data_IF_322778445066
#
_entry.id   IF_322778445066
#
_cell.length_a   1.000
_cell.length_b   1.000
_cell.length_c   1.000
_cell.angle_alpha   90.00
_cell.angle_beta   90.00
_cell.angle_gamma   90.00
#
_symmetry.space_group_name_H-M   'P 1'
#
loop_
_entity.id
_entity.type
_entity.pdbx_description
1 polymer ?
#
# COMPACT_ATOMS: atom_id res chain seq x y z
N UNK A 1 53.20 -22.83 37.79
CA UNK A 1 52.92 -23.32 37.25
C UNK A 1 51.42 -23.93 37.45
N UNK A 2 50.76 -23.13 36.70
CA UNK A 2 50.10 -22.40 35.40
C UNK A 2 49.21 -21.14 35.97
N UNK A 3 49.68 -20.22 35.29
CA UNK A 3 48.79 -18.66 34.80
C UNK A 3 48.10 -19.18 33.28
N UNK A 4 46.80 -19.93 32.92
CA UNK A 4 46.58 -19.89 31.73
C UNK A 4 45.85 -18.74 31.48
N UNK A 5 45.90 -18.40 30.66
CA UNK A 5 45.66 -16.43 29.87
C UNK A 5 43.60 -16.70 29.95
N UNK A 6 43.82 -15.86 30.59
CA UNK A 6 41.93 -15.22 30.57
C UNK A 6 41.88 -13.54 29.60
N UNK A 7 42.33 -13.31 28.82
CA UNK A 7 43.03 -11.93 28.35
C UNK A 7 42.11 -12.22 26.52
N UNK A 8 42.41 -12.80 26.31
CA UNK A 8 41.51 -13.24 24.59
C UNK A 8 40.10 -13.25 24.22
N UNK A 9 39.23 -13.66 25.40
CA UNK A 9 37.41 -13.54 24.99
C UNK A 9 37.05 -12.61 24.98
N UNK A 10 37.39 -11.49 26.22
CA UNK A 10 36.68 -10.49 26.37
C UNK A 10 36.61 -9.50 25.30
N UNK A 11 37.82 -9.59 24.19
CA UNK A 11 37.93 -8.71 23.19
C UNK A 11 37.40 -8.72 22.19
N UNK A 12 36.71 -10.17 21.76
CA UNK A 12 36.50 -10.86 20.51
C UNK A 12 34.79 -10.40 20.58
N UNK A 13 34.63 -10.64 22.08
CA UNK A 13 32.95 -10.40 22.11
C UNK A 13 32.52 -9.15 22.21
N UNK A 14 33.74 -7.75 22.69
CA UNK A 14 33.04 -6.52 22.45
C UNK A 14 33.21 -6.55 21.18
N UNK A 15 33.96 -6.70 20.85
CA UNK A 15 34.42 -6.18 18.86
C UNK A 15 33.04 -6.89 17.98
N UNK A 16 32.56 -7.70 17.93
CA UNK A 16 31.29 -8.53 17.93
C UNK A 16 30.05 -7.76 18.25
N UNK A 17 30.19 -7.36 19.37
CA UNK A 17 28.94 -6.17 19.69
C UNK A 17 29.26 -4.85 18.96
N UNK A 18 30.05 -4.08 19.05
CA UNK A 18 30.60 -2.96 18.38
C UNK A 18 30.38 -3.37 16.88
N UNK A 19 30.62 -4.29 16.50
CA UNK A 19 30.05 -4.53 15.04
C UNK A 19 28.84 -4.69 14.56
N UNK A 20 28.00 -5.22 15.68
CA UNK A 20 26.62 -5.23 15.25
C UNK A 20 25.69 -4.13 15.65
N UNK A 21 26.06 -2.99 16.96
CA UNK A 21 25.51 -1.79 16.83
C UNK A 21 25.76 -0.72 15.71
N UNK A 22 27.37 -0.58 14.98
CA UNK A 22 27.56 -0.43 13.90
C UNK A 22 26.65 -0.50 12.93
N UNK A 23 26.43 -1.84 12.24
CA UNK A 23 25.83 -2.49 11.27
C UNK A 23 23.82 -2.09 11.15
N UNK A 24 23.45 -2.07 12.63
CA UNK A 24 22.57 -1.39 13.53
C UNK A 24 21.89 -0.16 12.98
N UNK A 25 22.96 0.92 13.50
CA UNK A 25 22.65 2.17 12.92
C UNK A 25 22.88 2.30 11.31
N UNK A 26 23.83 1.21 10.67
CA UNK A 26 24.00 2.01 8.80
C UNK A 26 22.39 1.47 8.44
N UNK A 27 22.27 0.57 8.88
CA UNK A 27 20.69 -0.22 8.61
C UNK A 27 19.33 0.77 8.85
N UNK A 28 19.67 1.25 9.97
CA UNK A 28 18.23 2.27 10.26
C UNK A 28 18.55 3.48 9.47
N UNK A 29 19.89 4.01 9.33
CA UNK A 29 20.09 4.96 8.52
C UNK A 29 19.71 4.45 6.91
N UNK A 30 20.08 3.46 6.27
CA UNK A 30 19.49 2.90 5.43
C UNK A 30 18.12 2.67 4.82
N UNK A 31 17.50 2.58 6.20
CA UNK A 31 16.03 2.31 6.01
C UNK A 31 15.46 3.63 6.12
N UNK A 32 15.83 4.75 6.76
CA UNK A 32 15.38 6.15 7.07
C UNK A 32 15.40 6.57 5.32
N UNK A 33 16.89 6.48 4.87
CA UNK A 33 16.67 7.30 3.75
C UNK A 33 15.92 6.67 2.57
N UNK A 34 15.59 5.57 2.29
CA UNK A 34 14.86 4.76 1.86
C UNK A 34 13.41 4.76 1.40
N UNK A 35 13.00 4.99 2.93
CA UNK A 35 11.78 5.56 3.05
C UNK A 35 11.54 7.34 2.84
N UNK A 36 12.43 8.05 3.12
CA UNK A 36 12.23 9.47 2.69
C UNK A 36 11.88 9.44 1.04
N UNK A 37 13.05 8.86 0.59
CA UNK A 37 13.44 8.89 -0.77
C UNK A 37 11.55 8.21 -1.64
N UNK A 38 11.14 7.13 -0.80
CA UNK A 38 9.64 6.69 -1.23
C UNK A 38 8.90 7.29 -0.58
N UNK A 39 8.88 8.04 0.05
CA UNK A 39 7.67 9.55 0.64
C UNK A 39 7.82 10.14 -0.26
N UNK A 40 8.94 10.66 -1.22
CA UNK A 40 9.10 11.85 -2.21
C UNK A 40 8.76 11.48 -3.55
N UNK A 41 8.28 10.02 -4.07
CA UNK A 41 8.05 9.65 -5.05
C UNK A 41 7.27 8.58 -5.58
N UNK A 42 6.13 9.24 -4.10
CA UNK A 42 4.60 8.43 -4.36
C UNK A 42 3.33 9.63 -4.49
N UNK A 43 4.05 10.33 -5.81
CA UNK A 43 3.02 10.82 -6.30
C UNK A 43 1.58 10.06 -6.35
N UNK A 44 0.40 10.83 -5.76
CA UNK A 44 -0.52 10.31 -5.50
C UNK A 44 -1.53 10.58 -7.57
N UNK A 45 -1.88 10.07 -8.06
CA UNK A 45 -2.54 9.91 -9.23
C UNK A 45 -3.35 11.17 -9.39
N UNK A 46 -3.51 12.15 -9.90
CA UNK A 46 -4.50 13.02 -10.47
C UNK A 46 -4.96 13.02 -11.58
N UNK A 47 -6.01 13.56 -11.34
CA UNK A 47 -6.84 12.99 -13.27
C UNK A 47 -7.75 14.43 -13.47
N UNK A 48 -7.27 15.31 -14.64
CA UNK A 48 -7.65 16.15 -15.01
C UNK A 48 -9.46 15.91 -15.66
N UNK A 49 -10.23 17.73 -15.32
CA UNK A 49 -11.67 17.45 -15.56
C UNK A 49 -12.21 16.48 -16.28
N UNK A 50 -11.66 16.48 -17.46
CA UNK A 50 -12.28 15.48 -18.70
C UNK A 50 -11.92 14.17 -18.08
N UNK A 51 -10.56 13.50 -17.50
CA UNK A 51 -10.59 12.36 -17.20
C UNK A 51 -11.51 12.21 -15.75
N UNK A 52 -11.81 12.75 -14.66
CA UNK A 52 -12.89 12.73 -13.70
C UNK A 52 -14.29 13.10 -14.27
N UNK A 53 -14.60 13.66 -15.22
CA UNK A 53 -15.12 13.49 -15.51
C UNK A 53 -16.14 12.07 -15.76
N UNK A 54 -15.62 11.64 -17.18
CA UNK A 54 -15.76 10.08 -17.45
C UNK A 54 -15.32 9.46 -16.35
N UNK A 55 -14.46 9.05 -15.14
CA UNK A 55 -14.70 8.28 -13.93
C UNK A 55 -15.84 8.33 -13.32
N UNK A 56 -16.18 9.43 -12.98
CA UNK A 56 -17.49 9.60 -12.30
C UNK A 56 -18.71 9.46 -13.04
N UNK A 57 -18.76 9.68 -14.08
CA UNK A 57 -20.03 9.50 -14.77
C UNK A 57 -21.17 10.53 -15.07
N UNK A 58 -20.43 11.72 -14.98
CA UNK A 58 -20.77 13.07 -14.93
C UNK A 58 -20.12 14.17 -16.20
N UNK A 59 -20.74 15.00 -16.45
CA UNK A 59 -20.21 16.26 -17.54
C UNK A 59 -19.21 17.20 -16.47
N UNK A 60 -18.05 17.45 -17.46
CA UNK A 60 -17.62 18.31 -16.55
C UNK A 60 -17.86 19.54 -16.60
N UNK A 61 -18.97 20.28 -17.18
CA UNK A 61 -19.57 21.16 -17.09
C UNK A 61 -20.48 21.17 -15.57
N UNK A 62 -20.86 20.06 -15.35
CA UNK A 62 -21.98 19.54 -13.75
C UNK A 62 -20.65 19.85 -12.61
N UNK A 63 -19.70 19.45 -13.12
CA UNK A 63 -18.51 19.34 -11.85
C UNK A 63 -18.01 20.55 -11.68
N UNK A 64 -17.63 21.57 -12.95
CA UNK A 64 -18.07 23.10 -12.07
C UNK A 64 -18.96 23.54 -11.66
N UNK A 65 -20.07 23.23 -12.16
CA UNK A 65 -21.18 23.75 -11.61
C UNK A 65 -21.20 23.05 -9.70
N UNK A 66 -21.06 22.19 -9.86
CA UNK A 66 -21.42 22.05 -7.81
C UNK A 66 -19.72 21.95 -7.25
N UNK A 67 -19.19 22.91 -7.99
CA UNK A 67 -17.47 23.40 -7.59
C UNK A 67 -18.01 24.60 -7.12
N UNK A 68 -18.61 25.53 -8.34
CA UNK A 68 -19.80 26.64 -8.31
C UNK A 68 -19.98 26.89 -6.78
N UNK A 69 -21.06 25.64 -7.08
CA UNK A 69 -22.07 25.72 -5.68
C UNK A 69 -21.98 25.48 -4.66
N UNK A 70 -20.77 25.17 -3.95
CA UNK A 70 -20.09 24.80 -2.79
C UNK A 70 -20.30 23.34 -2.83
N UNK A 71 -20.99 22.85 -3.74
CA UNK A 71 -21.25 21.02 -3.08
C UNK A 71 -20.09 20.33 -2.95
N UNK A 72 -19.50 20.56 -4.06
CA UNK A 72 -17.69 19.93 -3.93
C UNK A 72 -16.63 20.91 -3.48
N UNK A 73 -15.62 19.99 -2.88
CA UNK A 73 -14.74 20.86 -2.35
C UNK A 73 -13.45 21.85 -3.53
N UNK A 74 -12.91 22.77 -3.46
CA UNK A 74 -11.73 23.75 -4.02
C UNK A 74 -11.03 22.45 -4.79
N UNK A 75 -10.93 23.09 -6.01
CA UNK A 75 -9.75 22.16 -6.99
C UNK A 75 -8.48 22.56 -6.03
N UNK A 76 -7.66 21.97 -6.00
CA UNK A 76 -6.13 21.91 -5.48
C UNK A 76 -5.35 22.62 -7.08
N UNK A 77 -4.70 23.92 -6.35
CA UNK A 77 -4.08 24.62 -7.38
C UNK A 77 -2.98 24.81 -7.31
N UNK A 78 -2.24 24.83 -8.30
CA UNK A 78 -0.55 25.10 -7.83
C UNK A 78 0.21 26.28 -7.85
N UNK A 79 1.72 26.46 -7.76
CA UNK A 79 2.14 27.73 -7.66
C UNK A 79 1.41 28.75 -8.61
N UNK A 80 1.43 28.24 -9.97
CA UNK A 80 0.89 29.37 -11.30
C UNK A 80 -1.05 29.42 -10.83
N UNK A 81 -1.48 29.16 -9.56
CA UNK A 81 -3.08 29.19 -9.48
C UNK A 81 -4.05 28.34 -10.81
N UNK A 82 -2.86 27.28 -11.12
CA UNK A 82 -3.42 26.30 -12.04
C UNK A 82 -4.25 25.41 -11.73
N UNK A 83 -5.35 24.37 -11.91
CA UNK A 83 -6.14 23.41 -11.17
C UNK A 83 -4.87 22.22 -11.37
N UNK A 84 -4.26 21.54 -10.59
CA UNK A 84 -3.60 20.71 -10.59
C UNK A 84 -4.15 19.22 -11.01
N UNK A 85 -5.33 19.05 -11.20
CA UNK A 85 -6.14 17.85 -11.69
C UNK A 85 -7.05 17.35 -10.14
N UNK A 86 -7.52 16.38 -9.64
CA UNK A 86 -8.42 15.73 -8.53
C UNK A 86 -7.78 14.79 -8.28
N UNK A 87 -7.72 14.27 -6.76
CA UNK A 87 -6.93 13.13 -6.39
C UNK A 87 -8.11 12.10 -6.60
N UNK A 88 -8.05 10.78 -6.37
CA UNK A 88 -8.49 9.39 -6.40
C UNK A 88 -9.35 9.69 -5.00
N UNK A 89 -9.11 10.40 -3.74
CA UNK A 89 -10.06 10.66 -2.87
C UNK A 89 -11.07 11.25 -3.01
N UNK A 90 -10.56 12.55 -3.83
CA UNK A 90 -11.50 13.92 -4.26
C UNK A 90 -12.96 13.50 -5.32
N UNK A 91 -12.30 12.41 -6.09
CA UNK A 91 -13.34 11.42 -7.10
C UNK A 91 -14.51 10.97 -6.26
N UNK A 92 -13.96 9.96 -5.32
CA UNK A 92 -14.70 9.51 -4.67
C UNK A 92 -15.63 9.89 -3.73
N UNK A 93 -14.99 10.85 -3.04
CA UNK A 93 -15.91 12.35 -2.65
C UNK A 93 -16.79 12.59 -3.85
N UNK A 94 -16.89 13.32 -4.66
CA UNK A 94 -17.56 13.47 -5.89
C UNK A 94 -18.45 12.55 -6.59
N UNK A 95 -18.12 11.33 -6.22
CA UNK A 95 -18.79 9.99 -6.54
C UNK A 95 -20.12 9.73 -5.48
N UNK A 96 -19.71 10.36 -4.16
CA UNK A 96 -21.08 9.66 -3.00
C UNK A 96 -21.59 11.28 -3.33
N UNK A 97 -21.15 12.39 -3.75
CA UNK A 97 -22.43 13.32 -3.94
C UNK A 97 -22.82 13.56 -5.07
N UNK A 98 -22.49 12.94 -5.90
CA UNK A 98 -23.43 12.70 -7.52
C UNK A 98 -23.92 11.12 -8.12
N UNK A 99 -23.95 10.84 -6.54
CA UNK A 99 -24.74 9.21 -5.80
C UNK A 99 -24.42 7.94 -7.40
N UNK A 100 -23.10 8.33 -8.16
CA UNK A 100 -22.03 7.63 -8.78
C UNK A 100 -21.31 6.67 -8.06
N UNK A 101 -21.61 6.11 -7.26
CA UNK A 101 -20.47 5.29 -6.81
C UNK A 101 -21.43 4.00 -7.10
N UNK A 102 -20.08 2.75 -7.32
CA UNK A 102 -20.27 1.39 -7.76
C UNK A 102 -21.48 0.95 -6.57
N UNK A 103 -22.73 0.65 -6.84
CA UNK A 103 -23.44 -0.13 -5.89
C UNK A 103 -23.40 -1.60 -6.10
N UNK A 104 -23.45 -2.00 -4.40
CA UNK A 104 -23.54 -2.91 -4.38
C UNK A 104 -24.90 -3.62 -2.61
N UNK A 105 -25.78 -4.26 -2.77
CA UNK A 105 -26.47 -4.79 -2.21
C UNK A 105 -26.00 -5.05 -0.50
N UNK A 106 -26.54 -4.84 0.46
CA UNK A 106 -25.59 -5.28 1.36
C UNK A 106 -25.62 -6.94 1.38
N UNK A 107 -26.61 -7.53 1.18
CA UNK A 107 -26.66 -8.92 0.76
C UNK A 107 -25.87 -9.80 -0.19
N UNK A 108 -25.60 -8.93 -0.77
CA UNK A 108 -24.24 -9.37 -1.71
C UNK A 108 -23.25 -9.80 -1.37
N UNK A 109 -22.58 -11.02 -1.96
CA UNK A 109 -21.20 -11.62 -1.64
C UNK A 109 -20.18 -10.79 -2.27
N UNK A 110 -18.93 -9.98 -1.85
CA UNK A 110 -17.76 -9.70 -1.98
C UNK A 110 -17.45 -10.56 -3.34
N UNK A 111 -17.38 -9.94 -4.15
CA UNK A 111 -16.35 -10.47 -5.26
C UNK A 111 -15.21 -10.89 -4.89
N UNK A 112 -14.79 -12.41 -5.37
CA UNK A 112 -13.00 -12.77 -5.08
C UNK A 112 -12.71 -13.02 -6.24
N UNK A 113 -11.54 -12.23 -6.65
CA UNK A 113 -10.73 -12.56 -8.08
C UNK A 113 -9.24 -13.35 -7.11
N UNK A 114 -8.72 -14.81 -8.03
CA UNK A 114 -7.76 -15.51 -7.47
C UNK A 114 -6.78 -15.00 -9.16
N UNK A 115 -5.95 -14.52 -9.21
CA UNK A 115 -4.80 -14.34 -9.80
C UNK A 115 -3.47 -15.36 -9.58
N UNK A 116 -3.83 -16.74 -10.36
CA UNK A 116 -3.10 -17.77 -10.06
C UNK A 116 -2.60 -18.41 -11.08
N UNK A 117 -1.19 -18.94 -11.20
CA UNK A 117 -0.74 -19.46 -12.38
C UNK A 117 1.13 -20.73 -11.97
N UNK A 118 0.78 -21.82 -12.20
CA UNK A 118 2.45 -22.46 -11.37
C UNK A 118 3.41 -22.38 -12.46
N UNK A 119 3.59 -21.32 -13.17
CA UNK A 119 4.25 -20.98 -14.08
C UNK A 119 5.22 -19.69 -13.11
N UNK A 120 6.55 -19.48 -12.80
CA UNK A 120 7.17 -18.38 -12.55
C UNK A 120 7.43 -17.19 -13.30
N UNK A 121 7.14 -15.77 -13.15
CA UNK A 121 7.73 -15.10 -14.44
C UNK A 121 6.85 -14.31 -15.04
N UNK A 122 5.31 -15.21 -15.50
CA UNK A 122 3.98 -15.11 -15.84
C UNK A 122 3.37 -13.50 -15.69
N UNK A 123 3.83 -12.94 -14.92
CA UNK A 123 3.23 -11.85 -14.35
C UNK A 123 2.02 -11.65 -13.65
N UNK A 124 1.36 -13.13 -12.87
CA UNK A 124 0.95 -12.73 -12.02
C UNK A 124 0.64 -11.38 -10.88
N UNK A 125 1.64 -11.52 -9.87
CA UNK A 125 1.38 -10.07 -9.24
C UNK A 125 1.35 -8.82 -9.87
N UNK A 126 1.78 -8.83 -11.12
CA UNK A 126 1.89 -7.32 -11.93
C UNK A 126 0.25 -7.62 -12.26
N UNK A 127 -0.09 -8.04 -13.06
CA UNK A 127 -1.85 -8.06 -13.35
C UNK A 127 -2.39 -8.16 -11.95
N UNK A 128 -1.77 -8.50 -10.84
CA UNK A 128 -3.39 -8.41 -9.53
C UNK A 128 -3.13 -7.27 -9.17
N UNK A 129 -1.63 -6.44 -9.42
CA UNK A 129 -1.77 -5.62 -8.81
C UNK A 129 -2.21 -4.08 -9.58
N UNK A 130 -2.18 -4.54 -11.08
CA UNK A 130 -2.45 -3.36 -11.99
C UNK A 130 -4.10 -3.41 -12.03
N UNK A 131 -4.85 -4.53 -11.69
CA UNK A 131 -6.17 -4.74 -11.41
C UNK A 131 -6.71 -4.47 -10.22
N UNK A 132 -6.29 -4.40 -9.15
CA UNK A 132 -6.72 -4.26 -8.23
C UNK A 132 -6.93 -2.03 -8.32
N UNK A 133 -5.75 -1.91 -8.67
CA UNK A 133 -5.40 -0.36 -8.66
C UNK A 133 -6.37 0.12 -9.93
N UNK A 134 -6.77 -0.40 -10.96
CA UNK A 134 -7.97 -0.74 -11.94
C UNK A 134 -9.53 -0.24 -11.50
N UNK A 135 -9.74 -1.17 -10.59
CA UNK A 135 -10.90 -1.43 -9.67
C UNK A 135 -11.19 -0.18 -8.92
N UNK A 136 -9.62 0.17 -8.35
CA UNK A 136 -9.77 0.98 -7.20
C UNK A 136 -9.91 2.76 -7.94
N UNK A 137 -9.65 2.56 -9.13
CA UNK A 137 -9.90 3.93 -9.47
C UNK A 137 -10.95 4.27 -10.28
N UNK A 138 -11.81 2.75 -10.74
CA UNK A 138 -13.36 2.65 -10.97
C UNK A 138 -14.01 2.94 -9.84
N UNK A 139 -13.71 3.42 -8.40
CA UNK A 139 -14.95 3.95 -7.29
C UNK A 139 -15.08 2.16 -6.21
N UNK A 140 -14.76 1.32 -6.88
CA UNK A 140 -14.42 0.06 -6.08
C UNK A 140 -14.11 -0.12 -4.79
N UNK A 141 -14.22 -0.77 -3.97
CA UNK A 141 -13.47 -0.83 -2.41
C UNK A 141 -13.22 -2.17 -2.53
N UNK A 142 -11.64 -1.99 -2.98
CA UNK A 142 -10.20 -3.67 -3.12
C UNK A 142 -9.60 -3.67 -2.12
N UNK A 143 -9.95 -4.84 -1.60
CA UNK A 143 -8.77 -5.64 -0.70
C UNK A 143 -7.98 -6.15 -1.71
N UNK A 144 -6.45 -6.21 -1.81
CA UNK A 144 -5.35 -7.26 -2.20
C UNK A 144 -4.81 -7.73 -1.28
N UNK A 145 -4.92 -9.23 -1.57
CA UNK A 145 -4.10 -9.96 -0.36
C UNK A 145 -3.05 -10.93 -0.96
N UNK A 146 -1.72 -10.45 -0.78
CA UNK A 146 -0.58 -10.58 -1.36
C UNK A 146 -0.26 -12.44 -0.62
N UNK A 147 -0.75 -13.48 -1.28
CA UNK A 147 -0.10 -14.74 -0.33
C UNK A 147 0.81 -15.35 -1.53
N UNK A 148 2.17 -14.87 -1.76
CA UNK A 148 3.11 -15.03 -2.17
C UNK A 148 4.53 -14.87 -0.97
N UNK A 149 5.01 -15.88 -0.50
CA UNK A 149 6.21 -15.68 0.15
C UNK A 149 7.23 -14.32 -0.31
N UNK A 150 7.50 -14.57 -1.73
CA UNK A 150 8.36 -13.06 -2.47
C UNK A 150 7.56 -12.24 -2.43
N UNK A 151 6.90 -11.85 -2.12
CA UNK A 151 5.98 -10.08 -1.53
C UNK A 151 6.05 -9.65 -2.91
N UNK A 152 5.93 -10.16 -3.67
CA UNK A 152 6.33 -9.36 -4.99
C UNK A 152 5.28 -8.03 -5.56
N UNK A 153 3.79 -8.20 -4.97
CA UNK A 153 2.99 -7.18 -4.64
C UNK A 153 2.74 -6.18 -3.49
N UNK A 154 3.35 -7.04 -2.40
CA UNK A 154 3.62 -6.03 -1.73
C UNK A 154 4.64 -5.28 -1.47
N UNK A 155 6.04 -5.58 -2.44
CA UNK A 155 7.22 -4.79 -2.81
C UNK A 155 6.50 -3.26 -4.03
N UNK A 156 5.27 -3.81 -4.59
CA UNK A 156 4.85 -2.81 -5.40
C UNK A 156 4.17 -1.54 -5.18
N UNK A 157 3.44 -1.55 -4.00
CA UNK A 157 2.96 -0.75 -3.42
C UNK A 157 4.06 -0.02 -2.39
N UNK A 158 5.11 -0.58 -2.50
CA UNK A 158 6.74 0.43 -1.77
C UNK A 158 6.48 -0.17 -0.42
N UNK A 159 6.09 -1.01 0.11
CA UNK A 159 6.67 -1.52 1.32
C UNK A 159 7.88 -2.55 1.21
N UNK A 160 8.70 -2.17 2.31
CA UNK A 160 9.99 -3.48 2.20
C UNK A 160 9.35 -4.93 3.15
N UNK A 161 9.19 -6.01 2.76
CA UNK A 161 8.91 -6.85 3.37
C UNK A 161 9.52 -7.32 5.19
N UNK A 162 10.19 -7.31 4.84
CA UNK A 162 11.44 -8.01 5.67
C UNK A 162 11.84 -6.59 6.27
N UNK A 163 11.32 -5.19 6.19
CA UNK A 163 12.22 -3.86 7.51
C UNK A 163 10.88 -3.30 8.20
N UNK A 164 9.87 -3.45 7.16
CA UNK A 164 9.00 -2.41 7.08
C UNK A 164 7.31 -3.70 7.64
N UNK A 165 7.71 -5.04 7.80
CA UNK A 165 6.30 -5.87 8.22
C UNK A 165 7.02 -7.04 9.17
N UNK A 166 6.22 -7.15 10.46
CA UNK A 166 6.45 -8.25 11.19
C UNK A 166 5.76 -10.10 10.94
N UNK A 167 6.27 -10.53 11.47
CA UNK A 167 5.11 -11.71 11.33
C UNK A 167 3.85 -11.23 11.62
N UNK A 168 3.34 -10.69 13.03
CA UNK A 168 1.85 -10.29 13.17
C UNK A 168 0.96 -9.43 11.96
N UNK A 169 2.04 -8.85 10.82
CA UNK A 169 1.57 -8.47 9.73
C UNK A 169 1.03 -8.58 8.53
N UNK A 170 1.21 -9.96 8.49
CA UNK A 170 0.96 -10.85 7.13
C UNK A 170 -0.55 -11.84 7.38
N UNK A 171 -0.93 -12.21 6.67
CA UNK A 171 -2.07 -13.52 6.53
C UNK A 171 -1.65 -14.45 7.51
N UNK A 172 -0.10 -14.92 8.10
CA UNK A 172 0.11 -15.80 8.18
C UNK A 172 -1.05 -16.12 9.48
N UNK A 173 -0.62 -14.95 10.74
CA UNK A 173 -1.63 -15.65 12.01
C UNK A 173 -2.63 -15.56 11.71
N UNK A 174 -3.67 -15.29 10.77
CA UNK A 174 -5.18 -15.79 10.59
C UNK A 174 -4.99 -17.13 10.27
N UNK A 175 -4.10 -17.43 9.35
CA UNK A 175 -4.25 -18.97 8.86
C UNK A 175 -3.71 -20.11 9.85
N UNK A 176 -2.70 -19.38 10.95
CA UNK A 176 -2.39 -20.76 11.83
C UNK A 176 -3.32 -20.64 13.22
N UNK A 177 -3.93 -19.09 13.49
CA UNK A 177 -4.97 -19.96 14.43
C UNK A 177 -6.31 -19.50 14.32
N UNK A 178 -6.79 -20.46 14.18
CA UNK A 178 -8.57 -20.25 14.03
C UNK A 178 -9.33 -19.88 14.88
N UNK A 179 -9.30 -19.23 15.94
CA UNK A 179 -9.86 -18.63 17.00
C UNK A 179 -9.84 -16.72 16.08
N UNK A 180 -8.78 -16.27 15.38
CA UNK A 180 -8.80 -15.23 14.58
C UNK A 180 -10.19 -15.26 13.62
N UNK A 181 -10.59 -14.39 14.60
CA UNK A 181 -12.05 -13.76 13.30
C UNK A 181 -12.12 -12.82 12.73
N UNK A 182 -10.73 -12.12 12.46
CA UNK A 182 -10.41 -10.89 11.72
C UNK A 182 -8.99 -10.82 11.32
N UNK A 183 -9.34 -9.76 10.06
CA UNK A 183 -7.88 -9.98 9.38
C UNK A 183 -7.20 -8.50 9.14
N UNK A 184 -8.30 -7.53 10.43
CA UNK A 184 -7.91 -6.15 10.38
C UNK A 184 -6.99 -5.87 10.78
N UNK A 185 -6.08 -6.67 11.38
CA UNK A 185 -4.53 -6.25 12.13
C UNK A 185 -4.02 -6.00 10.91
N UNK A 186 -3.59 -6.69 9.59
CA UNK A 186 -2.66 -6.96 8.60
C UNK A 186 -3.08 -5.96 7.38
N UNK A 187 -4.18 -5.49 8.10
CA UNK A 187 -4.87 -4.09 6.75
C UNK A 187 -3.89 -3.16 6.33
N UNK A 188 -3.04 -2.50 5.60
CA UNK A 188 -2.68 -1.81 5.22
C UNK A 188 -2.51 -0.71 4.13
N UNK A 189 -2.83 0.81 4.24
CA UNK A 189 -2.84 1.23 3.12
C UNK A 189 -2.47 1.50 2.32
N UNK A 190 -2.79 1.88 0.95
CA UNK A 190 -1.91 2.04 0.21
C UNK A 190 -1.76 3.27 -0.76
N UNK A 191 -1.39 4.19 -1.62
CA UNK A 191 -1.64 5.59 -2.36
C UNK A 191 -2.72 5.53 -2.56
N UNK A 192 -3.36 4.97 -3.58
CA UNK A 192 -5.13 4.66 -3.92
C UNK A 192 -5.90 4.74 -2.85
N UNK A 193 -6.51 5.37 -3.08
CA UNK A 193 -7.61 5.80 -2.35
C UNK A 193 -8.98 4.99 -2.38
N UNK A 194 -9.33 4.08 -1.50
CA UNK A 194 -10.21 2.93 -1.65
C UNK A 194 -10.04 1.59 -1.89
N UNK A 195 -8.16 1.32 -1.69
CA UNK A 195 -7.52 0.13 -1.90
C UNK A 195 -6.27 0.09 -0.79
N UNK A 196 -6.68 -1.40 -0.10
CA UNK A 196 -6.08 -1.47 0.85
C UNK A 196 -5.37 -2.97 0.82
N UNK A 197 -4.57 -3.38 0.98
CA UNK A 197 -3.70 -4.35 1.17
C UNK A 197 -3.46 -5.15 2.49
N UNK A 198 -3.46 -6.39 2.00
CA UNK A 198 -3.00 -7.64 3.09
C UNK A 198 -1.64 -7.76 2.50
N UNK A 199 -0.24 -7.15 3.62
CA UNK A 199 0.97 -7.69 3.03
C UNK A 199 1.79 -9.12 2.93
N UNK A 200 2.10 -9.87 2.26
CA UNK A 200 3.60 -10.41 2.37
C UNK A 200 4.73 -10.60 2.89
N UNK A 201 5.93 -11.39 3.24
CA UNK A 201 6.58 -11.34 3.84
C UNK A 201 7.76 -12.66 3.80
N UNK A 202 8.34 -13.16 3.81
CA UNK A 202 9.33 -14.51 3.71
C UNK A 202 8.76 -15.17 4.74
N UNK A 203 8.07 -14.44 6.08
CA UNK A 203 7.72 -15.70 6.75
C UNK A 203 6.57 -16.24 6.95
N UNK A 204 5.69 -15.68 5.28
CA UNK A 204 4.50 -16.21 5.37
C UNK A 204 4.04 -17.75 5.28
N UNK A 205 4.98 -18.47 5.14
CA UNK A 205 5.12 -20.22 5.65
C UNK A 205 5.96 -20.57 6.64
#
# INVERSE_FOLDING_TARGET
MDTVAEGEGGNVLSLVEDLALRTSSVLETLRNNAQAVRAGDRREPTFQIGQAAELIGRSAAAIREAEKDGRLPEPRRGENNRRVGYTLEQLNVMRGIFGTRPWRAQTDAPAVIAVQNFKGGVGKSTVAVHLAQYLAIQGYRVLLIDCDSQASATTLFGYVPDMDLGEDDTLYPFLRNDEMGSLAYALRPTHFDGLSLIPANLRLF
#
